data_IF_174691509163
#
_entry.id   IF_174691509163
#
_cell.length_a   1.000
_cell.length_b   1.000
_cell.length_c   1.000
_cell.angle_alpha   90.00
_cell.angle_beta   90.00
_cell.angle_gamma   90.00
#
_symmetry.space_group_name_H-M   'P 1'
#
loop_
_entity.id
_entity.type
_entity.pdbx_description
1 polymer ?
#
# COMPACT_ATOMS: atom_id res chain seq x y z
N UNK A 1 -4.13 19.57 5.10
CA UNK A 1 -5.06 18.33 4.17
C UNK A 1 -6.27 18.32 4.38
N UNK A 2 -7.48 18.58 4.07
CA UNK A 2 -8.40 17.75 4.17
C UNK A 2 -8.42 16.29 3.87
N UNK A 3 -8.91 15.70 5.26
CA UNK A 3 -9.00 14.30 4.99
C UNK A 3 -10.00 13.57 4.22
N UNK A 4 -10.06 12.32 3.16
CA UNK A 4 -10.73 11.93 2.75
C UNK A 4 -12.28 11.08 3.42
N UNK A 5 -13.27 11.50 2.62
CA UNK A 5 -14.35 10.51 3.50
C UNK A 5 -14.62 9.38 4.14
N UNK A 6 -13.30 8.70 2.70
CA UNK A 6 -13.18 7.06 3.60
C UNK A 6 -11.32 6.69 3.27
N UNK A 7 -11.51 6.25 4.70
CA UNK A 7 -9.71 5.61 4.84
C UNK A 7 -9.90 4.62 5.44
N UNK A 8 -9.52 3.46 4.34
CA UNK A 8 -8.87 2.21 5.11
C UNK A 8 -8.00 2.21 5.58
N UNK A 9 -8.12 0.97 6.74
CA UNK A 9 -7.53 0.99 8.17
C UNK A 9 -7.30 -0.62 8.07
N UNK A 10 -5.96 -0.55 7.90
CA UNK A 10 -5.04 -2.01 8.15
C UNK A 10 -4.64 -2.21 9.74
N UNK A 11 -4.09 -3.11 10.08
CA UNK A 11 -3.90 -3.67 11.29
C UNK A 11 -2.52 -4.87 11.11
N UNK A 12 -1.33 -4.59 11.09
CA UNK A 12 -0.48 -5.47 11.22
C UNK A 12 0.46 -5.99 12.35
N UNK A 13 0.70 -7.53 12.64
CA UNK A 13 1.37 -7.69 13.52
C UNK A 13 3.21 -7.02 14.05
N UNK A 14 3.53 -6.31 12.47
CA UNK A 14 4.95 -5.66 12.92
C UNK A 14 4.55 -4.54 11.49
N UNK A 15 3.72 -3.82 12.53
CA UNK A 15 2.98 -2.34 11.55
C UNK A 15 4.47 -1.43 11.23
N UNK A 16 5.67 -1.93 12.04
CA UNK A 16 6.66 -0.72 11.92
C UNK A 16 6.84 -1.20 10.21
N UNK A 17 7.44 -2.65 10.14
CA UNK A 17 7.89 -3.16 8.92
C UNK A 17 6.77 -2.89 7.87
N UNK A 18 5.75 -2.99 7.80
CA UNK A 18 4.29 -2.70 7.10
C UNK A 18 4.50 -1.22 6.46
N UNK A 19 4.62 -0.01 7.50
CA UNK A 19 5.05 0.98 7.17
C UNK A 19 6.29 1.46 6.22
N UNK A 20 7.06 0.70 6.13
CA UNK A 20 8.36 0.77 5.86
C UNK A 20 8.19 -0.03 4.40
N UNK A 21 7.58 -0.88 4.38
CA UNK A 21 7.26 -1.86 2.85
C UNK A 21 6.27 -1.26 1.88
N UNK A 22 5.70 -0.24 2.45
CA UNK A 22 4.14 0.67 2.04
C UNK A 22 4.80 2.06 1.02
N UNK A 23 5.95 2.50 2.05
CA UNK A 23 6.63 3.57 1.68
C UNK A 23 7.29 3.36 0.42
N UNK A 24 8.29 2.20 0.72
CA UNK A 24 9.49 1.30 -0.43
C UNK A 24 8.44 1.26 -1.56
N UNK A 25 7.74 0.38 -1.79
CA UNK A 25 7.02 -0.53 -2.85
C UNK A 25 5.87 1.21 -3.72
N UNK A 26 5.35 1.73 -2.82
CA UNK A 26 4.17 2.01 -3.35
C UNK A 26 4.71 3.59 -3.40
N UNK A 27 5.87 4.01 -3.25
CA UNK A 27 6.31 5.42 -3.56
C UNK A 27 5.01 6.36 -1.98
N UNK A 28 4.95 5.53 -1.12
CA UNK A 28 3.58 6.50 -0.19
C UNK A 28 4.30 7.18 0.39
N UNK A 29 3.53 8.39 0.94
CA UNK A 29 4.81 9.38 2.02
C UNK A 29 4.07 9.18 3.44
N UNK A 30 4.52 9.18 4.16
CA UNK A 30 4.28 9.04 5.79
C UNK A 30 3.36 10.78 5.92
N UNK A 31 2.08 10.74 6.40
CA UNK A 31 1.64 11.89 6.77
C UNK A 31 1.18 11.89 8.16
N UNK A 32 1.12 11.39 9.03
CA UNK A 32 1.31 11.27 10.20
C UNK A 32 1.42 9.59 10.73
N UNK A 33 2.59 9.89 12.26
CA UNK A 33 2.60 8.35 12.58
C UNK A 33 2.87 8.95 14.50
N UNK A 34 1.96 8.05 14.95
CA UNK A 34 1.34 8.26 16.62
C UNK A 34 1.91 7.11 17.09
N UNK A 35 3.06 6.89 18.03
CA UNK A 35 3.94 5.47 18.14
C UNK A 35 3.34 5.75 19.84
N UNK A 36 2.89 4.64 20.28
CA UNK A 36 2.86 3.63 21.76
C UNK A 36 3.87 3.35 21.95
N UNK A 37 3.95 2.81 23.22
CA UNK A 37 5.21 2.69 24.19
C UNK A 37 5.45 0.57 23.41
N UNK A 38 6.64 1.09 23.29
CA UNK A 38 7.28 -0.40 23.03
C UNK A 38 7.66 -0.56 21.51
N UNK A 39 7.73 0.24 20.60
CA UNK A 39 7.80 1.05 19.15
C UNK A 39 6.73 0.99 18.70
N UNK A 40 5.50 0.08 18.85
CA UNK A 40 4.49 0.13 18.31
C UNK A 40 3.33 1.41 17.91
N UNK A 41 3.26 0.85 16.49
CA UNK A 41 2.40 2.18 15.64
C UNK A 41 0.92 2.12 16.29
N UNK A 42 0.72 3.32 17.02
CA UNK A 42 -0.69 3.29 17.19
C UNK A 42 -1.83 3.64 16.49
N UNK A 43 -0.88 4.58 15.63
CA UNK A 43 -2.15 5.02 14.55
C UNK A 43 -0.90 5.79 13.51
N UNK A 44 -0.87 5.40 11.62
CA UNK A 44 -0.09 6.11 10.81
C UNK A 44 -0.94 5.99 9.72
N UNK A 45 -0.90 7.54 9.09
CA UNK A 45 -1.41 7.66 7.77
C UNK A 45 -0.60 8.05 7.11
N UNK A 46 -0.35 7.26 5.38
CA UNK A 46 0.40 7.23 4.65
C UNK A 46 -0.77 7.97 3.56
N UNK A 47 -0.24 8.64 2.46
CA UNK A 47 -0.81 9.11 1.63
C UNK A 47 -0.24 8.45 0.52
N UNK A 48 -1.09 8.04 -0.41
CA UNK A 48 -1.05 7.44 -1.54
C UNK A 48 -1.39 8.40 -2.67
N UNK A 49 -1.08 9.52 -3.26
CA UNK A 49 -1.43 10.64 -4.50
C UNK A 49 -2.63 11.08 -3.44
N UNK A 50 -3.73 10.86 -3.72
CA UNK A 50 -4.63 11.83 -3.06
C UNK A 50 -5.38 11.12 -1.90
N UNK A 51 -5.35 10.05 -2.18
CA UNK A 51 -5.79 9.06 -0.95
C UNK A 51 -4.86 8.81 0.27
N UNK A 52 -5.55 8.31 1.12
CA UNK A 52 -5.08 8.23 2.88
C UNK A 52 -4.97 6.49 2.88
N UNK A 53 -4.45 6.01 3.51
CA UNK A 53 -4.77 4.39 4.21
C UNK A 53 -3.71 4.74 5.34
N UNK A 54 -5.03 4.01 6.58
CA UNK A 54 -4.46 4.24 7.80
C UNK A 54 -4.05 2.80 8.02
N UNK A 55 -2.89 2.76 9.06
CA UNK A 55 -2.40 1.68 9.53
C UNK A 55 -2.21 1.29 11.03
N UNK A 56 -2.06 0.26 12.07
CA UNK A 56 -1.70 0.46 13.46
C UNK A 56 -0.87 -0.90 13.55
N UNK A 57 -0.57 -1.29 14.79
CA UNK A 57 -0.14 -2.05 15.46
C UNK A 57 -1.45 -3.32 15.67
N UNK A 58 -1.59 -4.44 15.40
CA UNK A 58 -2.81 -5.09 15.94
C UNK A 58 -2.54 -5.45 17.76
N UNK A 59 -3.62 -4.93 18.18
CA UNK A 59 -3.87 -5.42 19.78
C UNK A 59 -5.33 -6.06 20.15
N UNK A 60 -5.06 -6.17 21.52
CA UNK A 60 -6.73 -6.81 21.73
C UNK A 60 -7.50 -5.79 21.55
N UNK A 61 -9.05 -6.50 21.30
CA UNK A 61 -9.79 -5.49 20.39
C UNK A 61 -9.52 -5.13 18.81
N UNK A 62 -8.47 -4.98 18.52
CA UNK A 62 -8.15 -4.72 17.30
C UNK A 62 -7.01 -5.34 16.78
N UNK A 63 -7.30 -6.82 16.20
CA UNK A 63 -5.96 -7.63 15.44
C UNK A 63 -5.90 -7.40 14.35
N UNK A 64 -4.65 -7.82 14.05
CA UNK A 64 -4.45 -8.03 12.69
C UNK A 64 -5.09 -7.99 11.54
N UNK A 65 -5.48 -7.69 10.60
CA UNK A 65 -6.14 -7.76 9.40
C UNK A 65 -6.89 -8.57 8.73
N UNK A 66 -5.72 -9.96 9.23
CA UNK A 66 -5.84 -10.96 8.53
C UNK A 66 -5.25 -11.93 7.25
N UNK A 67 -4.66 -10.87 6.25
CA UNK A 67 -4.45 -11.13 5.21
C UNK A 67 -5.32 -11.03 4.41
N UNK A 68 -6.14 -10.37 4.91
CA UNK A 68 -7.69 -10.77 3.55
C UNK A 68 -7.88 -8.71 3.11
N UNK A 69 -7.66 -8.05 3.13
CA UNK A 69 -6.93 -6.75 3.14
C UNK A 69 -7.05 -6.41 1.34
N UNK A 70 -7.57 -5.40 0.81
CA UNK A 70 -7.39 -5.40 -1.07
C UNK A 70 -7.39 -4.06 -0.99
N UNK A 71 -6.32 -3.24 -1.00
CA UNK A 71 -6.31 -1.97 -1.30
C UNK A 71 -5.61 -1.64 -3.25
N UNK A 72 -6.61 -1.10 -3.50
CA UNK A 72 -6.63 -0.60 -4.93
C UNK A 72 -5.91 0.55 -5.26
N UNK A 73 -4.44 0.30 -5.51
CA UNK A 73 -4.07 1.98 -5.85
C UNK A 73 -3.73 2.44 -7.43
N UNK A 74 -4.46 3.27 -7.94
CA UNK A 74 -4.08 3.89 -9.25
C UNK A 74 -2.40 4.86 -9.18
N UNK A 75 -1.60 3.82 -10.00
CA UNK A 75 0.00 4.58 -10.04
C UNK A 75 -0.46 5.55 -11.40
N UNK A 76 0.51 6.53 -11.29
CA UNK A 76 0.57 7.02 -12.53
C UNK A 76 1.45 6.65 -13.90
N UNK A 77 1.02 6.58 -15.17
CA UNK A 77 1.24 5.92 -16.01
C UNK A 77 2.96 6.94 -16.75
N UNK A 78 2.99 8.06 -16.25
CA UNK A 78 4.31 9.19 -16.12
C UNK A 78 4.81 9.86 -15.11
N UNK A 79 5.86 10.42 -15.44
CA UNK A 79 6.59 11.72 -14.88
C UNK A 79 5.76 12.27 -13.32
N UNK A 80 6.95 12.32 -12.59
CA UNK A 80 8.15 12.38 -12.48
C UNK A 80 8.84 11.23 -11.98
N UNK A 81 8.07 9.96 -12.25
CA UNK A 81 8.79 8.55 -11.91
C UNK A 81 9.63 8.18 -13.44
N UNK A 82 10.60 7.78 -13.45
CA UNK A 82 11.90 7.08 -14.11
C UNK A 82 11.01 5.59 -15.07
N UNK A 83 10.48 5.06 -13.95
CA UNK A 83 9.79 3.98 -14.12
C UNK A 83 8.01 4.20 -14.07
N UNK A 84 7.58 4.50 -14.57
CA UNK A 84 6.06 5.11 -14.44
C UNK A 84 5.24 3.27 -14.73
N UNK A 85 4.04 3.62 -13.47
CA UNK A 85 2.81 2.46 -13.62
C UNK A 85 3.19 1.11 -13.12
N UNK A 86 2.35 0.00 -13.59
CA UNK A 86 2.09 -0.91 -12.40
C UNK A 86 3.55 -2.03 -13.29
N UNK A 87 4.02 -1.92 -14.29
CA UNK A 87 5.69 -2.39 -14.42
C UNK A 87 6.50 -2.47 -13.09
N UNK A 88 6.63 -0.83 -13.03
CA UNK A 88 8.11 -0.08 -12.01
C UNK A 88 6.99 -0.18 -10.56
N UNK A 89 6.21 -0.73 -10.10
CA UNK A 89 5.25 -0.86 -8.97
C UNK A 89 5.54 -2.25 -8.45
N UNK A 90 5.77 -3.29 -9.27
CA UNK A 90 5.83 -4.33 -9.33
C UNK A 90 7.28 -4.75 -9.13
N UNK A 91 8.27 -3.91 -9.65
CA UNK A 91 9.91 -4.00 -9.48
C UNK A 91 9.89 -3.92 -8.34
N UNK A 92 9.60 -2.35 -7.72
CA UNK A 92 9.38 -2.09 -6.08
C UNK A 92 9.26 -2.75 -5.61
N UNK A 93 7.93 -3.57 -5.63
CA UNK A 93 7.55 -4.08 -4.33
C UNK A 93 8.02 -5.50 -4.03
N UNK A 94 8.49 -6.27 -5.57
CA UNK A 94 9.30 -7.39 -5.39
C UNK A 94 10.44 -6.62 -4.51
N UNK A 95 11.51 -6.00 -5.08
CA UNK A 95 12.80 -5.45 -4.21
C UNK A 95 12.21 -5.65 -2.85
N UNK A 96 11.14 -4.82 -2.49
CA UNK A 96 10.85 -4.46 -0.97
C UNK A 96 10.51 -5.87 -0.51
N UNK A 97 10.26 -6.86 -0.58
CA UNK A 97 9.85 -8.07 -0.22
C UNK A 97 8.68 -8.75 -0.51
N UNK A 98 7.39 -7.90 -1.09
CA UNK A 98 6.27 -8.60 -1.34
C UNK A 98 6.22 -9.84 -2.78
N UNK A 99 5.02 -10.34 -2.24
CA UNK A 99 5.37 -11.84 -3.33
C UNK A 99 3.90 -10.92 -4.60
N UNK A 100 4.83 -11.32 -5.86
CA UNK A 100 3.74 -11.20 -6.97
C UNK A 100 3.06 -12.08 -7.35
N UNK A 101 1.18 -11.66 -6.82
CA UNK A 101 0.83 -12.62 -6.97
C UNK A 101 0.45 -12.66 -8.84
N UNK A 102 -0.29 -11.80 -9.30
CA UNK A 102 -0.05 -10.98 -11.03
C UNK A 102 0.88 -10.40 -11.75
N UNK A 103 1.61 -10.62 -12.02
CA UNK A 103 2.51 -10.02 -13.00
C UNK A 103 2.04 -8.84 -13.78
N UNK A 104 2.64 -7.63 -13.76
CA UNK A 104 1.83 -6.75 -14.94
C UNK A 104 0.86 -7.44 -16.03
N UNK A 105 -0.10 -6.87 -16.63
CA UNK A 105 -0.91 -7.52 -17.74
C UNK A 105 -1.86 -6.42 -17.89
N UNK A 106 -2.16 -6.78 -19.25
CA UNK A 106 -3.13 -5.60 -19.45
C UNK A 106 -4.93 -6.03 -19.90
N UNK A 107 -5.42 -5.27 -18.88
CA UNK A 107 -6.84 -6.26 -18.52
C UNK A 107 -7.98 -5.50 -19.78
N UNK A 108 -9.19 -6.34 -19.69
CA UNK A 108 -9.59 -6.39 -20.91
C UNK A 108 -10.52 -5.09 -21.07
N UNK A 109 -10.79 -4.28 -19.94
CA UNK A 109 -11.50 -3.11 -20.16
C UNK A 109 -10.17 -1.84 -19.76
N UNK A 110 -8.97 -1.75 -20.67
CA UNK A 110 -8.15 -1.37 -20.85
C UNK A 110 -7.36 -0.55 -20.14
N UNK A 111 -7.56 -0.75 -18.45
CA UNK A 111 -6.06 -0.72 -18.11
C UNK A 111 -5.12 -2.20 -17.62
N UNK A 112 -3.76 -1.39 -16.96
CA UNK A 112 -2.49 -2.37 -17.27
C UNK A 112 -2.57 -2.51 -15.14
N UNK A 113 -2.47 -3.82 -14.97
CA UNK A 113 -2.66 -3.97 -13.73
C UNK A 113 -1.39 -5.09 -13.17
N UNK A 114 -0.79 -5.03 -12.23
CA UNK A 114 -0.41 -5.84 -11.54
C UNK A 114 -1.35 -6.27 -9.78
N UNK A 115 -0.93 -7.24 -9.18
CA UNK A 115 -0.88 -7.69 -7.86
C UNK A 115 0.07 -7.93 -6.80
N UNK A 116 0.30 -7.52 -5.62
CA UNK A 116 1.20 -7.79 -4.98
C UNK A 116 0.96 -7.81 -3.57
N UNK A 117 1.23 -9.17 -2.75
CA UNK A 117 1.02 -9.32 -1.52
C UNK A 117 1.92 -8.84 -0.52
N UNK A 118 1.88 -8.14 0.32
CA UNK A 118 2.61 -7.69 1.62
C UNK A 118 3.14 -8.84 2.74
N UNK A 119 4.34 -8.72 3.63
CA UNK A 119 4.18 -10.38 4.22
C UNK A 119 3.39 -10.86 5.11
N UNK A 120 2.82 -9.88 5.42
CA UNK A 120 1.15 -10.14 6.39
C UNK A 120 -0.24 -10.79 5.74
N UNK A 121 -0.02 -10.66 3.84
CA UNK A 121 -0.79 -11.27 3.01
C UNK A 121 -2.07 -10.72 2.91
N UNK A 122 -1.80 -8.79 2.90
CA UNK A 122 -2.60 -8.34 2.10
C UNK A 122 -2.59 -7.66 1.06
N UNK A 123 -3.16 -7.70 0.21
CA UNK A 123 -3.39 -7.63 -1.52
C UNK A 123 -2.99 -6.05 -1.15
N UNK A 124 -2.42 -5.30 -2.26
CA UNK A 124 -2.54 -4.10 -3.05
C UNK A 124 -2.59 -4.62 -4.68
N UNK A 125 -3.49 -3.84 -5.24
CA UNK A 125 -3.34 -3.71 -6.74
C UNK A 125 -2.48 -2.47 -7.16
N UNK A 126 -2.10 -1.83 -8.15
CA UNK A 126 -1.35 -1.09 -8.86
C UNK A 126 -2.09 -1.32 -10.59
N UNK A 127 -2.70 -0.24 -10.96
CA UNK A 127 -3.05 0.22 -12.12
C UNK A 127 -2.45 1.39 -12.90
N UNK A 128 -2.35 1.32 -14.40
CA UNK A 128 -2.66 2.82 -15.09
C UNK A 128 -3.59 3.40 -14.82
N UNK A 129 -3.41 4.88 -14.64
CA UNK A 129 -4.40 5.73 -14.72
C UNK A 129 -4.95 5.26 -16.30
N UNK A 130 -6.51 5.20 -15.78
CA UNK A 130 -7.75 4.69 -16.58
C UNK A 130 -8.14 5.88 -17.53
N UNK A 131 -7.86 5.44 -18.81
CA UNK A 131 -7.88 6.16 -19.51
C UNK A 131 -6.89 6.95 -20.72
#
# INVERSE_FOLDING_TARGET
>A
MELPTVLPALRYDDAQAALDFLCEASGAEQHAVYRGDGGTIHHAELCFGNGIVMLGSAREGAPASGGGAIVYVVVPDRDPHPDPGPDAYAARARAAGAEITRPPYDADYGSRECSARDREGNLSFAVDALG
#
